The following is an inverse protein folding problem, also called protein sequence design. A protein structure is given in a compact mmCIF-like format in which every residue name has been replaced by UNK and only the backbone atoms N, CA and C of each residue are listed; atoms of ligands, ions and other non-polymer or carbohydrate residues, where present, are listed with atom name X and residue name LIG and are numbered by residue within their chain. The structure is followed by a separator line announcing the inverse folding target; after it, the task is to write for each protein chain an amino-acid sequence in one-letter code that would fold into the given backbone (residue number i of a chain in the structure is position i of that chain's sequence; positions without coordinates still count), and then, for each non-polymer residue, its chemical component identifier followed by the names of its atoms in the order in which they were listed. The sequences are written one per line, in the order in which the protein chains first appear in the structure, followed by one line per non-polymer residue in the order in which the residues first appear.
data_IF_145823304060
#
_entry.id   IF_145823304060
#
_cell.length_a   1.000
_cell.length_b   1.000
_cell.length_c   1.000
_cell.angle_alpha   90.00
_cell.angle_beta   90.00
_cell.angle_gamma   90.00
#
_symmetry.space_group_name_H-M   'P 1'
#
loop_
_entity.id
_entity.type
_entity.pdbx_description
1 polymer ?
#
# COMPACT_ATOMS: atom_id res chain seq x y z
N UNK A 1 -6.34 40.65 -43.75
CA UNK A 1 -6.58 40.79 -42.18
C UNK A 1 -7.27 39.96 -41.62
N UNK A 2 -9.31 40.10 -42.05
CA UNK A 2 -9.61 39.22 -41.32
C UNK A 2 -9.38 37.65 -41.43
N UNK A 3 -8.53 36.79 -42.55
CA UNK A 3 -8.67 35.53 -42.63
C UNK A 3 -7.03 35.48 -41.53
N UNK A 4 -6.22 36.24 -41.40
CA UNK A 4 -5.22 36.07 -40.58
C UNK A 4 -5.44 36.11 -38.88
N UNK A 5 -6.64 36.85 -38.70
CA UNK A 5 -7.35 37.31 -37.28
C UNK A 5 -7.60 35.47 -37.30
N UNK A 6 -8.25 34.86 -37.89
CA UNK A 6 -9.12 33.87 -37.62
C UNK A 6 -8.16 32.45 -37.66
N UNK A 7 -6.74 32.75 -38.47
CA UNK A 7 -5.73 31.56 -38.16
C UNK A 7 -5.58 31.89 -36.48
N UNK A 8 -5.13 33.03 -36.44
CA UNK A 8 -4.73 33.39 -34.70
C UNK A 8 -5.42 32.67 -34.00
N UNK A 9 -7.15 33.09 -33.94
CA UNK A 9 -7.99 32.86 -33.16
C UNK A 9 -7.87 31.33 -32.75
N UNK A 10 -7.79 30.53 -34.06
CA UNK A 10 -7.69 28.90 -34.00
C UNK A 10 -6.61 28.29 -33.21
N UNK A 11 -5.14 28.78 -33.36
CA UNK A 11 -4.19 28.58 -32.88
C UNK A 11 -4.16 28.69 -31.23
N UNK A 12 -4.81 30.24 -30.97
CA UNK A 12 -4.88 30.16 -29.60
C UNK A 12 -6.24 28.76 -28.57
N UNK A 13 -6.83 28.39 -29.36
CA UNK A 13 -8.01 28.11 -28.84
C UNK A 13 -7.61 26.12 -28.78
N UNK A 14 -6.47 26.00 -29.67
CA UNK A 14 -6.29 24.48 -30.23
C UNK A 14 -4.88 24.47 -28.78
N UNK A 15 -4.27 25.70 -28.23
CA UNK A 15 -3.12 25.71 -26.94
C UNK A 15 -4.24 25.40 -25.93
N UNK A 16 -5.30 26.35 -25.81
CA UNK A 16 -5.76 25.71 -24.57
C UNK A 16 -6.31 23.95 -24.10
N UNK A 17 -6.62 23.52 -25.47
CA UNK A 17 -6.63 22.17 -25.52
C UNK A 17 -6.09 21.67 -24.97
N UNK A 18 -4.62 21.59 -25.05
CA UNK A 18 -3.95 20.86 -25.13
C UNK A 18 -3.24 21.40 -23.70
N UNK A 19 -2.95 22.01 -23.00
CA UNK A 19 -3.01 22.41 -21.77
C UNK A 19 -4.32 21.65 -20.88
N UNK A 20 -5.45 21.20 -21.18
CA UNK A 20 -6.70 21.18 -20.46
C UNK A 20 -6.40 19.34 -20.34
N UNK A 21 -5.64 19.11 -21.68
CA UNK A 21 -5.56 17.60 -21.76
C UNK A 21 -4.75 17.33 -20.69
N UNK A 22 -3.57 17.91 -20.86
CA UNK A 22 -2.02 17.61 -19.83
C UNK A 22 -2.97 17.63 -19.00
N UNK A 23 -3.80 18.54 -18.36
CA UNK A 23 -3.95 18.30 -17.07
C UNK A 23 -5.08 17.57 -16.44
N UNK A 24 -6.13 16.89 -17.24
CA UNK A 24 -6.55 16.12 -16.90
C UNK A 24 -5.55 14.59 -16.89
N UNK A 25 -4.63 14.14 -17.65
CA UNK A 25 -3.30 13.30 -17.55
C UNK A 25 -3.16 13.57 -16.26
N UNK A 26 -2.17 14.37 -15.33
CA UNK A 26 -1.62 14.68 -14.31
C UNK A 26 -2.86 14.42 -13.35
N UNK A 27 -4.44 14.39 -13.09
CA UNK A 27 -5.01 14.53 -12.24
C UNK A 27 -5.54 12.67 -12.35
N UNK A 28 -5.02 12.01 -13.09
CA UNK A 28 -5.58 10.61 -12.77
C UNK A 28 -4.03 9.68 -12.26
N UNK A 29 -2.71 10.49 -11.37
CA UNK A 29 -2.22 10.20 -10.19
C UNK A 29 -3.19 9.80 -9.41
N UNK A 30 -4.27 9.10 -8.67
CA UNK A 30 -4.98 8.67 -7.82
C UNK A 30 -3.63 8.11 -6.85
N UNK A 31 -3.51 8.78 -5.96
CA UNK A 31 -2.84 8.13 -4.58
C UNK A 31 -3.79 7.01 -3.98
N UNK A 32 -2.97 5.55 -4.23
CA UNK A 32 -4.34 4.78 -3.88
C UNK A 32 -4.29 5.41 -2.13
N UNK A 33 -4.90 5.67 -1.22
CA UNK A 33 -5.31 6.01 -0.37
C UNK A 33 -5.21 4.66 0.65
N UNK A 34 -4.90 4.59 1.92
CA UNK A 34 -4.97 3.55 2.82
C UNK A 34 -6.77 2.89 3.12
N UNK A 35 -7.80 3.81 2.70
CA UNK A 35 -8.96 3.44 2.98
C UNK A 35 -9.61 2.04 1.05
N UNK A 36 -8.85 3.14 0.04
CA UNK A 36 -8.93 1.95 -0.82
C UNK A 36 -8.35 0.73 -1.03
N UNK A 37 -6.74 1.02 -0.57
CA UNK A 37 -6.29 -0.36 -0.12
C UNK A 37 -6.97 -1.60 0.61
N UNK A 38 -7.50 -1.16 1.81
CA UNK A 38 -8.40 -1.78 2.83
C UNK A 38 -9.46 -2.22 1.63
N UNK A 39 -10.22 -1.66 0.81
CA UNK A 39 -11.34 -1.86 0.30
C UNK A 39 -10.97 -3.10 -0.98
N UNK A 40 -9.91 -3.04 -1.68
CA UNK A 40 -9.55 -3.76 -2.52
C UNK A 40 -8.97 -5.09 -1.27
N UNK A 41 -8.36 -4.69 -0.50
CA UNK A 41 -8.50 -6.27 0.47
C UNK A 41 -9.42 -6.72 0.86
N UNK A 42 -10.49 -5.92 1.56
CA UNK A 42 -11.70 -6.82 1.74
C UNK A 42 -12.33 -7.52 0.55
N UNK A 43 -12.31 -7.31 -0.95
CA UNK A 43 -13.13 -8.03 -1.62
C UNK A 43 -11.99 -9.08 -2.33
N UNK A 44 -10.99 -8.65 -2.21
CA UNK A 44 -9.72 -10.07 -2.41
C UNK A 44 -10.06 -11.12 -1.32
N UNK A 45 -10.03 -10.69 -0.37
CA UNK A 45 -9.87 -12.09 0.68
C UNK A 45 -11.72 -12.57 0.46
N UNK A 46 -12.35 -11.71 0.66
CA UNK A 46 -14.11 -12.31 0.60
C UNK A 46 -14.03 -13.09 -0.97
N UNK A 47 -13.54 -12.62 -1.64
CA UNK A 47 -13.88 -13.63 -3.12
C UNK A 47 -13.08 -14.88 -3.02
N UNK A 48 -11.46 -14.67 -1.99
CA UNK A 48 -10.52 -16.08 -2.54
C UNK A 48 -10.99 -16.90 -1.38
N UNK A 49 -11.56 -16.75 -0.03
CA UNK A 49 -12.03 -17.43 0.76
C UNK A 49 -13.90 -17.70 0.69
N UNK A 50 -14.35 -17.46 -0.24
CA UNK A 50 -15.49 -17.51 -0.75
C UNK A 50 -16.36 -17.27 0.82
N UNK A 51 -16.23 -15.85 1.62
CA UNK A 51 -17.03 -15.43 2.69
C UNK A 51 -18.22 -15.09 2.32
N UNK A 52 -19.46 -15.56 2.77
CA UNK A 52 -20.42 -14.72 2.67
C UNK A 52 -20.62 -13.03 3.17
N UNK A 53 -22.03 -12.31 2.80
CA UNK A 53 -21.65 -11.09 3.73
C UNK A 53 -21.72 -10.70 4.99
N UNK A 54 -22.54 -11.77 5.36
CA UNK A 54 -22.65 -12.30 7.17
C UNK A 54 -21.30 -12.28 7.73
N UNK A 55 -20.72 -13.06 7.50
CA UNK A 55 -19.55 -13.59 7.65
C UNK A 55 -18.43 -13.03 7.54
N UNK A 56 -18.76 -11.99 6.06
CA UNK A 56 -18.03 -11.27 5.98
C UNK A 56 -17.66 -9.62 7.09
N UNK A 57 -19.14 -9.45 7.09
CA UNK A 57 -19.55 -8.40 8.21
C UNK A 57 -19.15 -8.46 9.69
N UNK A 58 -18.81 -9.87 10.11
CA UNK A 58 -18.51 -9.56 11.54
C UNK A 58 -16.66 -10.51 11.28
N UNK A 59 -16.12 -11.27 10.04
CA UNK A 59 -14.70 -10.82 10.24
C UNK A 59 -13.83 -9.98 10.01
N UNK A 60 -14.37 -8.99 9.27
CA UNK A 60 -13.22 -7.39 8.88
C UNK A 60 -13.56 -6.72 9.63
N UNK A 61 -14.01 -6.26 10.99
CA UNK A 61 -14.03 -5.66 11.90
C UNK A 61 -12.88 -6.03 13.05
N UNK A 62 -13.28 -7.59 13.35
CA UNK A 62 -11.88 -8.10 14.02
C UNK A 62 -10.71 -8.23 13.27
N UNK A 63 -10.69 -8.33 12.22
CA UNK A 63 -9.41 -8.98 10.67
C UNK A 63 -8.68 -6.82 11.38
N UNK A 64 -9.69 -6.18 11.24
CA UNK A 64 -8.76 -4.60 11.22
C UNK A 64 -8.09 -4.41 12.37
N UNK A 65 -9.11 -4.90 13.52
CA UNK A 65 -8.65 -4.40 14.66
C UNK A 65 -7.53 -5.05 15.36
N UNK A 66 -7.22 -6.48 14.50
CA UNK A 66 -6.16 -6.93 15.01
C UNK A 66 -4.59 -6.56 14.43
N UNK A 67 -4.99 -5.83 12.67
CA UNK A 67 -4.17 -5.25 12.10
C UNK A 67 -3.27 -3.75 12.68
N UNK A 68 -4.70 -3.49 13.47
CA UNK A 68 -4.21 -2.24 14.44
C UNK A 68 -3.18 -2.26 15.32
N UNK A 69 -3.72 -3.44 16.27
CA UNK A 69 -3.25 -4.20 17.55
C UNK A 69 -1.50 -4.30 16.95
N UNK A 70 -1.24 -5.64 16.25
CA UNK A 70 -0.14 -5.38 15.59
C UNK A 70 0.99 -4.10 15.15
N UNK A 71 0.20 -3.29 14.57
CA UNK A 71 0.68 -2.16 14.42
C UNK A 71 1.51 -0.98 15.98
N UNK A 72 0.49 -1.11 16.60
CA UNK A 72 0.66 -0.10 17.76
C UNK A 72 1.50 -1.04 18.50
N UNK A 73 1.99 -2.69 19.06
CA UNK A 73 3.01 -2.91 19.03
C UNK A 73 4.05 -3.14 18.50
N UNK A 74 4.22 -3.13 16.97
CA UNK A 74 5.51 -2.92 16.35
C UNK A 74 5.81 -1.12 16.34
N UNK A 75 5.09 -0.36 17.04
CA UNK A 75 5.71 0.97 16.56
C UNK A 75 6.29 1.38 18.51
N UNK A 76 5.56 0.48 19.33
CA UNK A 76 6.05 0.70 20.75
C UNK A 76 7.34 0.01 20.91
N UNK A 77 8.04 -0.57 20.03
CA UNK A 77 9.43 -1.02 19.90
C UNK A 77 10.12 0.29 20.24
N UNK A 78 9.89 1.31 18.98
CA UNK A 78 10.76 1.88 18.76
C UNK A 78 10.44 3.68 19.95
N UNK A 79 8.79 3.57 19.96
CA UNK A 79 8.90 4.39 20.79
C UNK A 79 9.19 4.25 22.46
N UNK A 80 9.73 3.27 22.83
CA UNK A 80 10.13 3.14 24.00
C UNK A 80 11.57 3.29 24.58
N UNK A 81 12.37 3.32 23.18
CA UNK A 81 13.72 2.77 22.98
C UNK A 81 14.54 5.18 22.77
N UNK A 82 13.51 5.52 22.28
CA UNK A 82 13.83 6.37 21.82
C UNK A 82 14.42 6.76 20.28
N UNK A 83 14.05 5.34 19.52
CA UNK A 83 14.99 5.59 18.26
C UNK A 83 14.23 5.59 16.95
N UNK A 84 14.41 6.21 15.94
CA UNK A 84 13.67 6.57 14.71
C UNK A 84 13.99 5.23 13.89
N UNK A 85 13.27 4.46 13.05
CA UNK A 85 13.10 3.48 12.29
C UNK A 85 14.03 4.05 11.52
N UNK A 86 15.42 2.88 10.98
CA UNK A 86 16.60 3.04 10.15
C UNK A 86 17.63 3.86 10.96
N UNK A 87 17.48 4.67 12.13
CA UNK A 87 18.33 5.73 12.90
C UNK A 87 19.71 4.31 13.13
N UNK A 88 20.82 4.45 12.88
CA UNK A 88 22.01 4.53 13.43
C UNK A 88 21.81 4.53 14.83
N UNK A 89 22.20 3.40 15.55
CA UNK A 89 22.18 3.38 17.22
C UNK A 89 23.30 2.57 17.93
N UNK A 90 23.94 2.95 18.84
CA UNK A 90 24.62 2.26 19.43
C UNK A 90 25.01 0.39 20.06
N UNK A 91 25.62 0.08 20.23
CA UNK A 91 25.27 -1.91 19.99
C UNK A 91 24.48 -2.35 21.55
N UNK A 92 24.73 -1.29 22.57
CA UNK A 92 23.60 -1.47 23.58
C UNK A 92 22.13 -1.45 22.99
N UNK A 93 21.90 -0.26 22.44
CA UNK A 93 20.81 0.14 21.90
C UNK A 93 20.32 -0.64 21.03
N UNK A 94 21.20 -1.09 20.16
CA UNK A 94 20.54 -2.34 19.37
C UNK A 94 20.20 -3.91 20.02
N UNK A 95 21.00 -3.64 21.03
CA UNK A 95 21.05 -5.23 21.86
C UNK A 95 19.55 -5.04 22.37
N UNK A 96 19.18 -4.21 22.82
CA UNK A 96 17.70 -3.76 23.82
C UNK A 96 16.67 -4.09 22.34
N UNK A 97 16.97 -3.34 21.42
CA UNK A 97 16.08 -3.59 20.32
C UNK A 97 15.85 -4.78 19.77
N UNK A 98 17.00 -5.69 20.03
CA UNK A 98 16.75 -7.06 19.06
C UNK A 98 16.06 -7.70 20.41
N UNK A 99 15.80 -7.49 21.77
CA UNK A 99 14.87 -8.01 22.46
C UNK A 99 13.85 -7.81 22.66
N UNK A 100 13.52 -6.12 22.45
CA UNK A 100 11.96 -5.32 21.97
C UNK A 100 11.07 -6.59 20.66
N UNK A 101 12.34 -6.83 19.80
CA UNK A 101 11.62 -7.14 18.24
C UNK A 101 11.01 -9.18 18.94
N UNK A 102 12.27 -9.41 19.84
CA UNK A 102 11.70 -10.98 20.25
C UNK A 102 10.67 -10.49 21.02
N UNK A 103 10.18 -10.22 21.83
CA UNK A 103 9.33 -9.68 22.85
C UNK A 103 7.81 -9.52 22.20
N UNK A 104 8.10 -8.67 20.98
CA UNK A 104 6.97 -8.54 20.52
C UNK A 104 6.20 -9.52 19.42
N UNK A 105 6.87 -9.93 18.98
CA UNK A 105 6.58 -11.22 18.22
C UNK A 105 6.17 -12.84 19.11
N UNK A 106 6.34 -12.45 19.78
CA UNK A 106 5.40 -13.59 21.08
C UNK A 106 4.38 -12.80 21.46
N UNK A 107 4.10 -11.55 21.27
CA UNK A 107 2.82 -11.15 21.84
C UNK A 107 2.30 -11.14 20.65
N UNK A 108 2.42 -10.76 19.29
CA UNK A 108 1.54 -10.91 17.77
C UNK A 108 1.65 -12.10 18.20
N UNK A 109 1.90 -13.18 18.18
CA UNK A 109 1.83 -14.87 17.97
C UNK A 109 0.75 -14.94 18.74
N UNK A 110 0.56 -14.52 20.23
CA UNK A 110 -0.91 -15.47 20.94
C UNK A 110 -1.49 -14.56 20.29
N UNK A 111 -1.79 -12.85 19.97
CA UNK A 111 -2.76 -12.06 19.24
C UNK A 111 -3.37 -12.45 18.32
N UNK A 112 -2.50 -12.72 17.03
CA UNK A 112 -2.76 -13.49 16.04
C UNK A 112 -3.85 -14.63 16.31
N UNK A 113 -3.43 -15.84 17.69
CA UNK A 113 -3.72 -17.01 17.99
C UNK A 113 -5.49 -16.62 18.54
N UNK A 114 -5.39 -16.25 19.65
CA UNK A 114 -6.30 -15.53 19.97
C UNK A 114 -7.45 -14.81 18.63
N UNK A 115 -6.97 -14.48 18.12
CA UNK A 115 -8.05 -13.73 17.04
C UNK A 115 -8.49 -15.01 15.94
N UNK A 116 -7.62 -15.95 15.75
CA UNK A 116 -8.08 -17.11 15.05
C UNK A 116 -9.38 -17.89 15.91
N UNK A 117 -9.20 -18.32 17.15
CA UNK A 117 -10.21 -18.78 17.87
C UNK A 117 -11.24 -18.16 18.14
N UNK A 118 -11.43 -16.67 17.62
CA UNK A 118 -12.52 -15.69 17.85
C UNK A 118 -13.08 -16.01 16.29
N UNK A 119 -12.68 -16.00 15.08
CA UNK A 119 -13.15 -16.28 13.82
C UNK A 119 -13.73 -17.71 13.66
N UNK A 120 -12.91 -18.46 14.37
CA UNK A 120 -13.35 -19.81 14.70
C UNK A 120 -15.05 -20.34 15.40
N UNK A 121 -15.80 -18.98 15.85
CA UNK A 121 -16.39 -18.78 16.56
C UNK A 121 -18.04 -18.90 15.26
N UNK A 122 -17.35 -18.28 13.79
CA UNK A 122 -18.56 -18.37 13.19
C UNK A 122 -18.26 -18.57 12.12
N UNK A 123 -16.91 -18.89 11.52
CA UNK A 123 -15.84 -19.91 10.45
C UNK A 123 -16.20 -20.86 10.70
N UNK A 124 -15.85 -21.44 9.77
CA UNK A 124 -15.46 -22.77 9.33
C UNK A 124 -13.39 -23.00 9.47
N UNK A 125 -12.87 -23.84 9.85
CA UNK A 125 -11.29 -23.69 10.10
C UNK A 125 -10.83 -24.28 8.53
N UNK A 126 -11.65 -24.55 7.38
CA UNK A 126 -11.38 -24.16 5.70
C UNK A 126 -11.35 -22.74 5.73
N UNK A 127 -12.11 -21.89 5.93
CA UNK A 127 -12.33 -20.93 5.44
C UNK A 127 -11.71 -19.96 6.19
N UNK A 128 -11.10 -20.16 7.40
CA UNK A 128 -10.02 -19.45 8.22
C UNK A 128 -8.83 -19.86 7.99
N UNK A 129 -8.17 -20.94 7.34
CA UNK A 129 -7.16 -21.01 6.17
C UNK A 129 -7.12 -20.32 4.83
N UNK A 130 -8.55 -20.50 4.13
CA UNK A 130 -8.51 -19.77 3.00
C UNK A 130 -7.86 -18.57 3.43
N UNK A 131 -8.52 -17.82 4.29
CA UNK A 131 -8.48 -16.45 5.04
C UNK A 131 -6.61 -16.16 4.56
N UNK A 132 -6.28 -16.90 5.70
CA UNK A 132 -4.59 -16.31 5.59
C UNK A 132 -3.97 -16.76 4.01
N UNK A 133 -3.91 -17.70 3.51
CA UNK A 133 -3.74 -18.36 2.17
C UNK A 133 -3.99 -16.56 1.16
N UNK A 134 -4.92 -16.09 1.17
CA UNK A 134 -5.46 -14.95 0.70
C UNK A 134 -5.03 -13.71 1.15
N UNK A 135 -4.46 -13.38 2.19
CA UNK A 135 -3.56 -12.20 3.17
C UNK A 135 -2.19 -12.82 2.40
N UNK A 136 -1.09 -13.77 2.62
CA UNK A 136 -0.33 -13.74 2.10
C UNK A 136 -0.13 -13.53 1.03
N UNK A 137 -1.20 -14.13 -0.39
CA UNK A 137 -1.08 -13.74 -1.66
C UNK A 137 -1.56 -12.27 -2.01
N UNK A 138 -2.09 -11.95 -1.42
CA UNK A 138 -2.46 -9.70 -1.32
C UNK A 138 -1.26 -9.31 -0.79
N UNK A 139 -0.35 -9.39 0.05
CA UNK A 139 0.74 -9.16 0.27
C UNK A 139 1.86 -9.09 -0.63
N UNK A 140 1.89 -10.04 -1.02
CA UNK A 140 3.07 -10.60 -2.09
C UNK A 140 2.75 -10.40 -3.43
N UNK A 141 1.39 -9.68 -3.75
CA UNK A 141 1.10 -9.34 -5.05
C UNK A 141 1.13 -7.65 -5.16
N UNK A 142 1.02 -7.53 -3.79
CA UNK A 142 1.37 -5.54 -3.44
C UNK A 142 2.55 -5.33 -3.59
N UNK A 143 3.35 -6.17 -2.84
CA UNK A 143 5.13 -5.48 -2.87
C UNK A 143 5.61 -5.93 -4.64
N UNK A 144 4.82 -7.01 -5.20
CA UNK A 144 5.30 -7.24 -6.86
C UNK A 144 5.14 -5.75 -7.62
N UNK A 145 4.01 -5.63 -7.25
CA UNK A 145 3.66 -4.24 -8.25
C UNK A 145 3.80 -2.99 -7.65
N UNK A 146 4.51 -2.79 -6.55
CA UNK A 146 5.29 -1.62 -5.94
C UNK A 146 6.67 -1.90 -7.12
N UNK A 147 7.40 -2.96 -6.80
CA UNK A 147 8.73 -3.00 -7.42
C UNK A 147 8.84 -3.10 -8.86
N UNK A 148 7.64 -3.19 -9.63
CA UNK A 148 7.36 -3.35 -10.74
C UNK A 148 6.58 -1.67 -11.41
N UNK A 149 6.59 -1.41 -10.58
CA UNK A 149 6.26 0.55 -10.63
C UNK A 149 7.49 1.29 -10.07
N UNK A 150 8.08 1.06 -9.53
CA UNK A 150 9.51 1.82 -9.17
C UNK A 150 10.76 0.94 -10.53
N UNK A 151 10.47 0.07 -10.83
CA UNK A 151 11.60 -0.03 -11.84
C UNK A 151 10.99 0.61 -13.50
N UNK A 152 9.42 1.04 -14.02
CA UNK A 152 9.01 1.55 -14.70
C UNK A 152 9.77 3.58 -14.79
N UNK A 153 9.02 3.49 -13.67
CA UNK A 153 9.81 5.04 -13.15
C UNK A 153 11.67 5.10 -13.15
N UNK A 154 12.25 4.25 -13.19
CA UNK A 154 14.05 4.27 -13.09
C UNK A 154 14.08 4.87 -14.61
N UNK A 155 13.26 3.82 -15.14
CA UNK A 155 13.47 3.58 -17.07
C UNK A 155 13.23 4.62 -17.32
N UNK A 156 12.24 5.38 -17.48
CA UNK A 156 11.68 6.93 -17.99
C UNK A 156 12.65 7.71 -17.53
N UNK A 157 13.41 7.52 -16.28
CA UNK A 157 14.12 8.74 -15.80
C UNK A 157 15.58 8.59 -16.69
N UNK A 158 16.33 7.59 -17.11
CA UNK A 158 16.91 6.94 -18.01
C UNK A 158 16.76 7.46 -19.31
N UNK A 159 16.27 7.50 -19.70
CA UNK A 159 15.62 7.86 -21.56
C UNK A 159 15.85 9.66 -21.49
N UNK A 160 15.29 9.96 -20.27
CA UNK A 160 14.95 11.04 -20.62
C UNK A 160 16.06 12.50 -20.17
N UNK A 161 17.10 11.24 -19.76
CA UNK A 161 18.72 12.16 -19.44
C UNK A 161 19.07 11.60 -20.37
N UNK A 162 19.21 11.01 -21.42
CA UNK A 162 20.22 10.21 -22.82
C UNK A 162 19.83 11.45 -24.02
N UNK A 163 18.98 11.85 -23.90
CA UNK A 163 18.39 13.15 -25.16
C UNK A 163 18.95 13.93 -25.07
N UNK A 164 19.56 14.75 -24.19
CA UNK A 164 20.12 16.24 -24.25
C UNK A 164 21.37 16.35 -23.80
N UNK A 165 22.33 15.31 -24.39
CA UNK A 165 23.53 15.42 -24.35
C UNK A 165 24.21 15.29 -26.05
N UNK A 166 23.70 15.62 -27.31
CA UNK A 166 24.14 15.51 -28.47
C UNK A 166 23.61 17.23 -29.27
N UNK A 167 24.12 18.34 -28.67
CA UNK A 167 24.50 19.05 -29.25
C UNK A 167 25.16 20.27 -28.55
N UNK A 168 26.94 20.19 -28.71
CA UNK A 168 27.50 21.19 -28.56
C UNK A 168 28.91 20.95 -29.81
#
# INVERSE_FOLDING_TARGET
MKKVITILFLLLTFVTVIKAQKQALQENKSDITIEDLKEVQKSYITKKAGLTEEEAALFFPLYFELQKKIKDINKDIYDKLGIKYGEECSEEKSLLLVHEYADAKIKIVQLETEYIYMYLKFLTAKKVRMIKNAEEKFKRNLIRNMCKKGNKNKRSDTEEKSDTTDYA
#
